data_IF_838732243331
#
_entry.id   IF_838732243331
#
_cell.length_a   1.000
_cell.length_b   1.000
_cell.length_c   1.000
_cell.angle_alpha   90.00
_cell.angle_beta   90.00
_cell.angle_gamma   90.00
#
_symmetry.space_group_name_H-M   'P 1'
#
loop_
_entity.id
_entity.type
_entity.pdbx_description
1 polymer ?
#
# COMPACT_ATOMS: atom_id res chain seq x y z
N UNK A 1 -1.73 -46.68 22.80
CA UNK A 1 -2.15 -45.37 22.14
C UNK A 1 -3.80 -45.13 23.26
N UNK A 2 -3.86 -44.35 24.11
CA UNK A 2 -4.67 -43.95 24.73
C UNK A 2 -5.73 -42.93 24.09
N UNK A 3 -7.12 -43.65 23.77
CA UNK A 3 -8.23 -42.84 23.08
C UNK A 3 -8.16 -41.62 23.54
N UNK A 4 -7.90 -40.98 24.45
CA UNK A 4 -7.77 -39.90 24.26
C UNK A 4 -6.61 -38.92 24.18
N UNK A 5 -5.68 -39.84 23.38
CA UNK A 5 -4.76 -38.99 22.51
C UNK A 5 -4.85 -39.03 21.03
N UNK A 6 -5.85 -39.89 20.70
CA UNK A 6 -6.47 -39.85 19.12
C UNK A 6 -7.17 -38.72 18.79
N UNK A 7 -8.52 -38.29 19.55
CA UNK A 7 -8.91 -36.87 19.52
C UNK A 7 -8.35 -35.71 19.83
N UNK A 8 -7.25 -35.62 20.90
CA UNK A 8 -6.60 -34.08 20.55
C UNK A 8 -5.86 -34.00 18.94
N UNK A 9 -5.33 -34.78 18.67
CA UNK A 9 -4.81 -34.94 17.24
C UNK A 9 -5.68 -34.19 15.98
N UNK A 10 -7.06 -34.98 16.58
CA UNK A 10 -8.29 -34.85 15.16
C UNK A 10 -8.39 -33.34 15.48
N UNK A 11 -8.81 -32.52 16.81
CA UNK A 11 -8.70 -31.43 17.47
C UNK A 11 -7.72 -30.17 16.44
N UNK A 12 -6.64 -30.56 16.63
CA UNK A 12 -5.12 -30.02 15.89
C UNK A 12 -5.18 -30.02 14.40
N UNK A 13 -5.87 -31.04 14.03
CA UNK A 13 -5.38 -30.59 12.27
C UNK A 13 -6.88 -30.41 11.90
N UNK A 14 -7.95 -30.17 12.16
CA UNK A 14 -8.87 -29.17 11.64
C UNK A 14 -8.56 -27.43 11.69
N UNK A 15 -7.73 -26.90 12.09
CA UNK A 15 -7.10 -25.24 11.99
C UNK A 15 -6.47 -24.97 10.78
N UNK A 16 -5.75 -26.07 10.19
CA UNK A 16 -4.61 -25.47 9.34
C UNK A 16 -5.42 -25.65 7.94
N UNK A 17 -6.40 -25.77 7.38
CA UNK A 17 -6.96 -25.23 6.31
C UNK A 17 -7.98 -23.55 6.30
N UNK A 18 -7.21 -22.52 6.71
CA UNK A 18 -8.54 -21.86 6.30
C UNK A 18 -8.24 -21.63 4.73
N UNK A 19 -8.59 -21.17 3.77
CA UNK A 19 -8.82 -20.82 2.41
C UNK A 19 -8.10 -19.33 2.66
N UNK A 20 -7.21 -19.14 1.55
CA UNK A 20 -6.34 -18.35 1.65
C UNK A 20 -7.59 -17.03 0.80
N UNK A 21 -7.95 -16.13 1.87
CA UNK A 21 -8.62 -15.11 1.44
C UNK A 21 -7.49 -14.22 1.55
N UNK A 22 -7.58 -13.33 -0.30
CA UNK A 22 -6.72 -12.65 -0.56
C UNK A 22 -6.95 -11.40 1.02
N UNK A 23 -5.93 -11.40 1.42
CA UNK A 23 -5.72 -10.33 2.50
C UNK A 23 -3.98 -9.68 2.53
N UNK A 24 -3.99 -8.63 2.45
CA UNK A 24 -2.41 -7.80 3.26
C UNK A 24 -2.45 -8.47 4.42
N UNK A 25 -0.97 -9.53 4.45
CA UNK A 25 -0.11 -9.45 5.55
C UNK A 25 0.74 -8.12 6.33
N UNK A 26 0.94 -8.79 7.62
CA UNK A 26 2.26 -7.55 8.30
C UNK A 26 3.14 -6.99 7.18
N UNK A 27 3.75 -8.52 6.71
CA UNK A 27 4.82 -8.64 6.16
C UNK A 27 5.04 -7.69 4.65
N UNK A 28 3.25 -7.86 4.10
CA UNK A 28 3.52 -7.47 2.96
C UNK A 28 3.04 -5.47 3.28
N UNK A 29 2.34 -5.79 3.94
CA UNK A 29 2.04 -4.07 4.83
C UNK A 29 3.74 -3.51 5.03
N UNK A 30 4.36 -4.28 5.43
CA UNK A 30 6.07 -3.63 5.43
C UNK A 30 6.54 -3.32 4.48
N UNK A 31 6.98 -4.45 3.74
CA UNK A 31 7.39 -4.56 2.56
C UNK A 31 7.07 -3.05 1.70
N UNK A 32 5.65 -2.70 2.03
CA UNK A 32 4.88 -1.89 1.35
C UNK A 32 5.27 -0.23 1.39
N UNK A 33 5.32 -0.43 3.03
CA UNK A 33 5.66 1.12 3.68
C UNK A 33 7.12 1.53 3.71
N UNK A 34 8.19 0.02 4.52
CA UNK A 34 9.39 0.58 4.23
C UNK A 34 10.29 0.15 3.70
N UNK A 35 10.24 -1.31 3.24
CA UNK A 35 11.05 -2.37 2.43
C UNK A 35 11.24 -1.52 0.82
N UNK A 36 9.90 -1.33 0.21
CA UNK A 36 9.92 -0.73 -0.95
C UNK A 36 10.65 0.62 -1.07
N UNK A 37 10.65 1.87 -0.35
CA UNK A 37 11.56 2.69 -0.26
C UNK A 37 12.70 2.40 -0.35
N UNK A 38 13.53 1.45 0.32
CA UNK A 38 14.98 1.12 0.37
C UNK A 38 15.19 0.48 -0.66
N UNK A 39 14.49 -0.27 -1.26
CA UNK A 39 14.26 -1.36 -2.69
C UNK A 39 14.64 -0.40 -3.89
N UNK A 40 13.55 0.58 -4.29
CA UNK A 40 13.74 1.63 -5.06
C UNK A 40 15.19 2.60 -5.31
N UNK A 41 15.47 2.77 -4.00
CA UNK A 41 16.82 3.47 -3.48
C UNK A 41 17.86 2.84 -4.37
N UNK A 42 17.92 1.29 -3.83
CA UNK A 42 18.91 0.68 -4.36
C UNK A 42 18.87 0.16 -6.04
N UNK A 43 18.15 0.41 -6.79
CA UNK A 43 18.04 0.42 -7.98
C UNK A 43 17.73 -1.66 -7.88
N UNK A 44 17.23 -2.34 -6.87
CA UNK A 44 17.18 -3.43 -6.59
C UNK A 44 15.23 -3.85 -6.57
N UNK A 45 14.78 -4.04 -7.47
CA UNK A 45 13.50 -4.43 -7.35
C UNK A 45 13.11 -5.78 -8.16
N UNK A 46 12.67 -6.52 -7.24
CA UNK A 46 12.22 -7.65 -7.18
C UNK A 46 11.70 -8.74 -6.18
N UNK A 47 10.89 -8.06 -4.89
CA UNK A 47 10.74 -9.53 -4.20
C UNK A 47 10.32 -10.55 -4.67
N UNK A 48 10.94 -12.02 -4.14
CA UNK A 48 10.86 -12.94 -4.75
C UNK A 48 9.31 -13.34 -4.60
N UNK A 49 8.52 -13.14 -5.60
CA UNK A 49 7.19 -13.85 -5.55
C UNK A 49 6.28 -12.89 -5.43
N UNK A 50 6.32 -11.23 -5.97
CA UNK A 50 5.47 -10.18 -6.19
C UNK A 50 5.71 -9.56 -7.52
N UNK A 51 4.38 -9.18 -7.87
CA UNK A 51 4.47 -7.91 -8.98
C UNK A 51 4.01 -6.93 -8.76
N UNK A 52 4.04 -5.94 -8.93
CA UNK A 52 3.45 -4.39 -9.45
C UNK A 52 2.50 -4.52 -10.33
N UNK A 53 1.88 -3.62 -10.41
CA UNK A 53 0.61 -3.13 -11.63
C UNK A 53 0.25 -1.65 -11.64
N UNK A 54 0.70 -0.67 -12.60
CA UNK A 54 0.00 0.86 -12.10
C UNK A 54 -1.05 0.87 -12.83
N UNK A 55 -2.04 0.91 -11.90
CA UNK A 55 -3.25 1.10 -12.71
C UNK A 55 -4.15 1.98 -13.02
N UNK A 56 -3.75 3.52 -12.29
CA UNK A 56 -3.99 4.84 -12.21
C UNK A 56 -3.06 5.70 -11.51
N UNK A 57 -2.91 6.71 -12.41
CA UNK A 57 -2.38 8.05 -12.15
C UNK A 57 -2.90 9.29 -12.31
N UNK A 58 -2.43 10.12 -11.26
CA UNK A 58 -3.48 11.76 -11.36
C UNK A 58 -2.32 12.72 -10.89
N UNK A 59 -2.08 13.43 -11.97
CA UNK A 59 -1.27 14.56 -12.00
C UNK A 59 -2.32 15.72 -11.40
N UNK A 60 -1.72 16.39 -10.46
CA UNK A 60 -2.24 18.10 -10.02
C UNK A 60 -1.68 18.63 -9.72
N UNK A 61 -1.57 20.42 -9.69
CA UNK A 61 -1.07 21.67 -8.73
C UNK A 61 -1.35 21.62 -7.25
N UNK A 62 -0.47 22.28 -6.76
CA UNK A 62 -0.82 22.29 -5.34
C UNK A 62 -0.17 23.55 -5.07
N UNK A 63 -0.19 23.99 -4.02
CA UNK A 63 0.30 25.38 -3.69
C UNK A 63 1.25 25.21 -2.03
N UNK A 64 2.74 25.16 -2.16
CA UNK A 64 3.43 24.82 -1.01
C UNK A 64 3.68 26.60 -0.13
N UNK A 65 3.21 26.94 1.14
CA UNK A 65 3.95 27.85 1.81
C UNK A 65 5.28 27.91 1.55
N UNK A 66 5.89 29.13 1.07
CA UNK A 66 7.58 29.52 1.38
C UNK A 66 7.89 30.69 2.79
N UNK A 67 8.55 30.54 2.67
CA UNK A 67 8.92 32.27 3.35
C UNK A 67 8.85 33.50 3.05
N UNK A 68 8.64 33.72 1.04
CA UNK A 68 8.27 34.78 1.01
C UNK A 68 6.94 34.76 -0.10
N UNK A 69 5.93 33.59 0.07
CA UNK A 69 4.74 33.54 -0.57
C UNK A 69 4.52 32.25 -0.28
N UNK A 70 3.84 32.00 -1.70
CA UNK A 70 2.93 30.53 -1.87
C UNK A 70 3.83 30.45 -3.34
N UNK A 71 4.64 28.89 -3.65
CA UNK A 71 4.79 28.29 -4.59
C UNK A 71 4.10 27.18 -5.25
N UNK A 72 3.47 27.34 -6.37
CA UNK A 72 2.85 26.59 -7.25
C UNK A 72 3.69 25.21 -7.53
N UNK A 73 3.59 24.19 -6.85
CA UNK A 73 4.28 23.12 -7.23
C UNK A 73 3.34 21.65 -8.01
N UNK A 74 3.71 20.79 -8.59
CA UNK A 74 3.23 19.66 -9.35
C UNK A 74 3.22 18.48 -8.29
N UNK A 75 2.19 18.23 -8.52
CA UNK A 75 2.48 16.50 -7.72
C UNK A 75 1.78 15.74 -8.66
N UNK A 76 2.12 13.89 -8.66
CA UNK A 76 1.93 13.05 -8.65
C UNK A 76 1.47 11.46 -7.76
N UNK A 77 0.23 11.40 -8.24
CA UNK A 77 0.09 10.22 -7.22
C UNK A 77 -0.23 8.91 -8.49
N UNK A 78 0.41 7.80 -7.75
CA UNK A 78 0.85 6.63 -8.13
C UNK A 78 0.06 5.72 -7.57
N UNK A 79 -1.20 4.87 -8.44
CA UNK A 79 -1.77 3.99 -7.68
C UNK A 79 -1.03 2.63 -8.40
N UNK A 80 -0.49 1.98 -7.69
CA UNK A 80 -0.17 0.40 -7.92
C UNK A 80 -0.01 -0.63 -7.29
N UNK A 81 -0.93 -1.74 -8.26
CA UNK A 81 -1.35 -2.97 -7.13
C UNK A 81 -0.62 -3.83 -6.99
N UNK A 82 0.07 -4.38 -5.36
CA UNK A 82 0.50 -5.40 -5.22
C UNK A 82 -0.30 -6.86 -5.61
N UNK A 83 0.32 -7.85 -6.34
CA UNK A 83 -0.04 -8.86 -6.26
C UNK A 83 1.00 -9.92 -6.44
N UNK A 84 0.36 -11.07 -5.52
CA UNK A 84 1.45 -12.73 -5.84
C UNK A 84 1.23 -12.83 -7.21
N UNK A 85 3.08 -13.42 -7.68
CA UNK A 85 3.49 -13.56 -8.64
C UNK A 85 2.80 -15.07 -9.31
N UNK A 86 3.04 -15.82 -8.11
CA UNK A 86 2.34 -17.50 -8.36
C UNK A 86 0.45 -17.66 -8.70
N UNK A 87 0.21 -16.59 -7.85
CA UNK A 87 -1.44 -16.91 -7.97
C UNK A 87 -2.61 -15.68 -8.86
N UNK A 88 -1.44 -14.56 -8.99
CA UNK A 88 -2.41 -13.57 -9.04
C UNK A 88 -2.92 -12.56 -8.11
N UNK A 89 -3.12 -12.79 -7.18
CA UNK A 89 -3.93 -12.47 -6.09
C UNK A 89 -3.81 -11.16 -5.57
N UNK A 90 -4.44 -10.20 -5.85
CA UNK A 90 -4.46 -9.01 -4.69
C UNK A 90 -4.06 -9.23 -3.68
N UNK A 91 -3.36 -8.35 -3.62
CA UNK A 91 -2.81 -8.13 -1.77
C UNK A 91 -3.02 -6.50 -1.53
N UNK A 92 -2.59 -5.74 -1.92
CA UNK A 92 -2.62 -4.42 -1.30
C UNK A 92 -2.30 -3.20 -2.53
N UNK A 93 -3.21 -2.03 -2.45
CA UNK A 93 -2.98 -0.88 -3.27
C UNK A 93 -1.78 -0.22 -2.68
N UNK A 94 -0.77 0.37 -3.65
CA UNK A 94 0.25 0.93 -3.08
C UNK A 94 0.09 2.70 -3.82
N UNK A 95 0.18 3.28 -3.08
CA UNK A 95 -0.25 4.72 -3.14
C UNK A 95 1.72 5.40 -3.19
N UNK A 96 2.22 6.43 -4.36
CA UNK A 96 3.43 7.21 -4.64
C UNK A 96 2.99 8.27 -4.52
N UNK A 97 3.32 8.72 -3.85
CA UNK A 97 3.49 10.12 -4.07
C UNK A 97 4.52 10.85 -4.76
N UNK A 98 4.84 11.54 -5.28
CA UNK A 98 5.74 12.44 -6.29
C UNK A 98 5.76 14.00 -6.06
N UNK A 99 6.36 14.83 -5.80
CA UNK A 99 6.63 15.75 -5.77
C UNK A 99 7.43 16.32 -7.45
N UNK A 100 6.92 17.18 -8.28
CA UNK A 100 7.92 17.12 -9.56
C UNK A 100 9.36 17.95 -9.24
N UNK A 101 9.54 18.19 -7.74
CA UNK A 101 10.92 18.63 -7.36
C UNK A 101 11.80 17.96 -6.79
N UNK A 102 11.07 16.49 -6.62
CA UNK A 102 11.37 15.08 -6.62
C UNK A 102 11.57 14.15 -7.99
N UNK A 103 12.88 14.16 -8.60
CA UNK A 103 12.48 13.79 -9.60
C UNK A 103 13.31 12.34 -9.48
N UNK A 104 13.42 11.65 -8.73
CA UNK A 104 13.47 10.32 -8.23
C UNK A 104 12.42 10.07 -7.93
N UNK A 105 11.92 8.65 -8.17
CA UNK A 105 10.71 7.73 -7.55
C UNK A 105 11.46 7.19 -6.49
N UNK A 106 12.67 6.70 -5.85
CA UNK A 106 13.24 6.30 -4.80
C UNK A 106 12.77 7.69 -3.63
N UNK A 107 12.35 9.07 -3.86
CA UNK A 107 12.32 9.89 -3.00
C UNK A 107 11.10 10.26 -2.49
N UNK A 108 10.01 9.46 -3.55
CA UNK A 108 8.95 9.70 -3.04
C UNK A 108 7.91 9.22 -1.66
N UNK A 109 6.83 9.62 -1.88
CA UNK A 109 6.06 8.86 -0.36
C UNK A 109 5.35 8.00 -0.52
N UNK A 110 5.43 6.76 0.14
CA UNK A 110 4.79 5.76 -0.08
C UNK A 110 4.09 5.46 1.07
N UNK A 111 2.62 4.56 0.44
CA UNK A 111 1.45 3.84 2.29
C UNK A 111 0.99 3.28 1.57
N UNK A 112 0.94 2.15 1.97
CA UNK A 112 -0.41 1.06 2.24
C UNK A 112 -1.54 1.40 1.96
N UNK A 113 -2.67 0.91 1.38
CA UNK A 113 -3.84 0.52 1.24
C UNK A 113 -4.06 -0.62 1.38
N UNK A 114 -4.58 -1.43 2.37
CA UNK A 114 -4.51 -2.92 2.42
C UNK A 114 -5.72 -3.78 1.97
N UNK A 115 -5.46 -4.59 1.29
CA UNK A 115 -7.32 -5.27 0.84
C UNK A 115 -8.33 -5.28 2.13
N UNK A 116 -9.19 -5.24 1.57
CA UNK A 116 -10.71 -4.86 2.01
C UNK A 116 -10.93 -5.78 3.25
N UNK A 117 -10.03 -7.10 3.13
CA UNK A 117 -10.22 -8.75 3.36
C UNK A 117 -9.53 -8.46 4.86
N UNK A 118 -8.03 -7.55 4.68
CA UNK A 118 -7.31 -7.41 5.98
C UNK A 118 -7.78 -7.05 6.99
N UNK A 119 -7.40 -7.45 8.49
CA UNK A 119 -7.87 -7.25 9.82
C UNK A 119 -7.78 -5.48 9.77
N UNK A 120 -8.44 -5.64 11.47
CA UNK A 120 -9.30 -4.05 11.35
C UNK A 120 -7.78 -3.34 11.86
N UNK A 121 -7.00 -4.48 12.59
CA UNK A 121 -5.73 -3.51 12.96
C UNK A 121 -4.79 -2.94 11.68
N UNK A 122 -4.87 -3.85 11.12
CA UNK A 122 -4.01 -3.64 9.48
C UNK A 122 -4.40 -2.35 8.86
N UNK A 123 -5.71 -2.10 8.87
CA UNK A 123 -6.24 -1.05 8.14
C UNK A 123 -6.43 0.14 9.40
N UNK A 124 -6.21 -0.49 10.68
CA UNK A 124 -5.73 1.28 11.18
C UNK A 124 -4.49 1.49 11.25
N UNK A 125 -3.56 0.65 11.49
CA UNK A 125 -2.41 0.89 11.11
C UNK A 125 -2.24 2.09 9.88
N UNK A 126 -2.14 1.36 8.79
CA UNK A 126 -2.16 2.59 7.13
C UNK A 126 -3.17 3.70 7.53
N UNK A 127 -4.08 3.79 7.99
CA UNK A 127 -4.43 4.99 8.73
C UNK A 127 -3.85 6.04 9.66
N UNK A 128 -3.15 5.24 10.27
CA UNK A 128 -2.36 6.03 11.51
C UNK A 128 -1.09 6.60 10.98
N UNK A 129 -0.68 5.61 10.15
CA UNK A 129 0.59 5.90 9.35
C UNK A 129 -0.01 7.48 8.01
N UNK A 130 -0.26 6.80 7.92
CA UNK A 130 -1.03 8.21 6.86
C UNK A 130 -1.38 9.66 7.71
N UNK A 131 -1.71 9.75 8.90
CA UNK A 131 -2.02 10.83 9.61
C UNK A 131 -0.92 11.04 10.73
N UNK A 132 -0.04 10.27 10.98
CA UNK A 132 1.08 10.77 11.88
C UNK A 132 2.28 10.84 11.22
N UNK A 133 2.99 9.50 10.47
CA UNK A 133 3.85 9.63 9.49
C UNK A 133 5.05 10.27 8.60
N UNK A 134 3.54 10.28 7.89
CA UNK A 134 3.80 10.72 6.46
C UNK A 134 3.38 12.39 6.58
N UNK A 135 2.73 13.20 7.54
CA UNK A 135 2.45 13.98 7.59
C UNK A 135 2.30 14.92 6.34
N UNK A 136 1.26 14.54 5.53
CA UNK A 136 1.00 15.32 4.20
C UNK A 136 0.09 16.83 4.54
N UNK A 137 0.86 17.92 3.85
CA UNK A 137 -0.04 18.71 3.78
C UNK A 137 -1.26 19.28 3.59
N UNK A 138 -2.40 19.65 3.90
CA UNK A 138 -3.96 19.75 3.65
C UNK A 138 -3.81 19.51 1.85
N UNK A 139 -3.05 20.34 1.32
CA UNK A 139 -3.35 20.05 -0.21
C UNK A 139 -2.79 19.69 -1.07
N UNK A 140 -2.10 18.44 -0.43
CA UNK A 140 -2.06 17.10 -1.02
C UNK A 140 -2.58 16.01 -0.62
N UNK A 141 -3.39 16.10 0.71
CA UNK A 141 -4.15 15.29 1.29
C UNK A 141 -5.46 15.53 0.37
N UNK A 142 -6.07 16.89 0.12
CA UNK A 142 -7.19 17.06 -0.76
C UNK A 142 -6.80 16.22 -2.54
N UNK A 143 -5.92 16.87 -2.85
CA UNK A 143 -5.50 16.01 -4.18
C UNK A 143 -5.18 14.53 -4.23
N UNK A 144 -5.09 13.74 -2.92
CA UNK A 144 -4.92 12.33 -2.87
C UNK A 144 -6.70 11.71 -2.98
N UNK A 145 -7.69 12.91 -2.08
CA UNK A 145 -8.80 11.94 -2.15
C UNK A 145 -9.31 12.49 -3.44
N UNK A 146 -9.02 13.43 -4.28
CA UNK A 146 -9.57 13.32 -5.53
C UNK A 146 -9.35 12.16 -6.41
N UNK A 147 -7.65 11.52 -6.21
CA UNK A 147 -7.05 10.63 -6.86
C UNK A 147 -7.76 9.43 -6.51
N UNK A 148 -8.11 9.36 -5.34
CA UNK A 148 -8.38 7.91 -5.05
C UNK A 148 -10.14 7.64 -5.46
N UNK A 149 -10.90 9.03 -5.28
CA UNK A 149 -12.33 9.22 -6.21
C UNK A 149 -11.74 8.53 -7.41
N UNK A 150 -10.55 9.15 -8.40
CA UNK A 150 -10.60 8.80 -9.66
C UNK A 150 -10.74 7.31 -9.73
N UNK A 151 -9.69 7.14 -9.02
CA UNK A 151 -8.87 5.33 -8.94
C UNK A 151 -10.02 4.45 -9.02
N UNK A 152 -11.29 4.78 -7.80
CA UNK A 152 -12.37 3.62 -7.20
C UNK A 152 -13.40 3.63 -8.55
N UNK A 153 -13.46 4.62 -9.37
CA UNK A 153 -14.65 5.13 -9.92
C UNK A 153 -14.06 3.72 -11.15
N UNK A 154 -12.50 4.03 -11.92
CA UNK A 154 -12.09 3.10 -12.61
C UNK A 154 -11.63 1.58 -12.09
N UNK A 155 -11.88 1.42 -11.00
CA UNK A 155 -11.92 -0.22 -10.49
C UNK A 155 -13.45 -0.73 -10.66
N UNK A 156 -14.20 0.06 -10.83
CA UNK A 156 -15.68 -0.50 -10.48
C UNK A 156 -16.55 -0.70 -12.30
N UNK A 157 -15.95 -0.67 -12.90
CA UNK A 157 -16.06 -1.01 -14.69
C UNK A 157 -15.41 -2.06 -15.11
#
# INVERSE_FOLDING_TARGET
MKLTEFFISILFSCCLVSPLQAQTSQEEYLYVVYGYKEQLAKGLDNKDGYTWESLYQYDFSYQQAKLLGKETKKGRFLFSVLRKKDTNEYRATVVIFLDESNRMQSEGMFWCIPHPKSTSALKEQSHEYLATELKLPPEILLGYAQALEGFLAQSTK
#
